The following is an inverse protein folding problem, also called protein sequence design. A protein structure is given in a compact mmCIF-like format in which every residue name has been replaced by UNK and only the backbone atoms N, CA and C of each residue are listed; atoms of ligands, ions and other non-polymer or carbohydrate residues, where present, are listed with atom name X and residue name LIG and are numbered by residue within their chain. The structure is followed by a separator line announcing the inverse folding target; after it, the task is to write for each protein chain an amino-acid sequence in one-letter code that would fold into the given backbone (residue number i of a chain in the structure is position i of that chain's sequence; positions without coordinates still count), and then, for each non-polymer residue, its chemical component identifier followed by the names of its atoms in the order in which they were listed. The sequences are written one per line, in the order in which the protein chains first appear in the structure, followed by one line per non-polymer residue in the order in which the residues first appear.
data_IF_285167035245
#
_entry.id   IF_285167035245
#
_cell.length_a   1.000
_cell.length_b   1.000
_cell.length_c   1.000
_cell.angle_alpha   90.00
_cell.angle_beta   90.00
_cell.angle_gamma   90.00
#
_symmetry.space_group_name_H-M   'P 1'
#
loop_
_entity.id
_entity.type
_entity.pdbx_description
1 polymer ?
#
# COMPACT_ATOMS: atom_id res chain seq x y z
N UNK A 1 9.18 -30.07 17.06
CA UNK A 1 9.02 -28.75 16.90
C UNK A 1 7.70 -28.09 16.20
N UNK A 2 6.96 -27.89 17.90
CA UNK A 2 5.47 -27.06 17.66
C UNK A 2 5.65 -25.99 16.54
N UNK A 3 5.03 -26.04 15.48
CA UNK A 3 4.65 -24.94 14.84
C UNK A 3 4.21 -23.85 15.34
N UNK A 4 4.79 -22.67 15.92
CA UNK A 4 3.89 -21.67 16.55
C UNK A 4 2.43 -21.15 15.26
N UNK A 5 1.52 -21.66 16.19
CA UNK A 5 -0.03 -20.88 14.80
C UNK A 5 0.73 -19.05 15.11
N UNK A 6 0.81 -18.55 14.29
CA UNK A 6 0.69 -17.54 13.51
C UNK A 6 -0.29 -16.73 13.65
N UNK A 7 -0.41 -16.49 14.76
CA UNK A 7 -2.23 -15.68 14.67
C UNK A 7 -1.80 -14.43 13.95
N UNK A 8 -2.38 -14.61 12.63
CA UNK A 8 -2.55 -13.36 12.05
C UNK A 8 -3.08 -12.03 12.97
N UNK A 9 -1.87 -10.67 12.04
CA UNK A 9 -2.06 -9.60 12.73
C UNK A 9 -3.61 -9.02 13.18
N UNK A 10 -3.76 -8.54 14.28
CA UNK A 10 -5.01 -8.05 14.58
C UNK A 10 -4.94 -6.00 14.11
N UNK A 11 -5.99 -6.14 13.53
CA UNK A 11 -6.53 -4.62 13.08
C UNK A 11 -7.13 -4.00 14.07
N UNK A 12 -6.09 -2.72 14.28
CA UNK A 12 -6.49 -2.09 15.59
C UNK A 12 -7.74 -1.05 14.85
N UNK A 13 -8.46 -0.57 15.36
CA UNK A 13 -9.80 0.34 14.94
C UNK A 13 -9.94 1.64 16.39
N UNK A 14 -9.24 2.76 15.98
CA UNK A 14 -9.29 3.72 16.99
C UNK A 14 -10.07 5.14 16.32
N UNK A 15 -10.92 5.81 16.33
CA UNK A 15 -11.58 7.44 16.47
C UNK A 15 -12.05 6.72 14.78
N UNK A 16 -12.12 6.29 13.97
CA UNK A 16 -12.32 5.76 13.09
C UNK A 16 -11.62 5.01 12.12
N UNK A 17 -10.11 5.16 12.45
CA UNK A 17 -9.05 4.79 11.58
C UNK A 17 -9.08 3.50 11.84
N UNK A 18 -9.20 2.69 10.85
CA UNK A 18 -7.91 0.48 11.29
C UNK A 18 -6.63 0.99 10.76
N UNK A 19 -5.61 0.58 11.20
CA UNK A 19 -4.39 0.46 11.01
C UNK A 19 -3.50 -1.07 11.96
N UNK A 20 -2.59 -1.20 11.46
CA UNK A 20 -1.27 -2.10 11.96
C UNK A 20 -0.25 -1.54 12.02
N UNK A 21 0.09 -1.28 13.20
CA UNK A 21 1.60 -0.56 13.29
C UNK A 21 1.94 -0.69 14.72
N UNK A 22 3.68 -0.54 14.91
CA UNK A 22 4.62 -1.26 16.04
C UNK A 22 4.13 -1.01 17.41
N UNK A 23 3.84 0.54 17.79
CA UNK A 23 3.81 1.53 18.58
C UNK A 23 3.18 2.65 17.95
N UNK A 24 2.06 3.04 18.52
CA UNK A 24 1.53 4.48 18.30
C UNK A 24 2.18 5.24 19.44
N UNK A 25 2.91 5.20 20.20
CA UNK A 25 3.26 5.92 21.19
C UNK A 25 4.46 7.00 20.40
N UNK A 26 5.10 6.23 19.55
CA UNK A 26 5.72 6.60 18.89
C UNK A 26 5.67 7.81 17.55
N UNK A 27 4.81 8.26 17.88
CA UNK A 27 3.84 9.34 16.89
C UNK A 27 4.72 10.79 17.22
N UNK A 28 5.21 11.47 18.05
CA UNK A 28 5.21 11.99 18.59
C UNK A 28 6.82 12.40 18.08
N UNK A 29 7.70 11.34 17.73
CA UNK A 29 9.05 11.04 17.27
C UNK A 29 9.15 11.43 16.09
N UNK A 30 8.15 10.50 15.30
CA UNK A 30 7.75 10.66 14.12
C UNK A 30 7.71 11.50 13.47
N UNK A 31 6.46 12.53 13.96
CA UNK A 31 5.87 13.67 13.80
C UNK A 31 7.52 15.11 13.58
N UNK A 32 8.16 14.63 14.73
CA UNK A 32 9.43 15.90 14.57
C UNK A 32 10.44 15.34 13.74
N UNK A 33 10.81 14.35 12.99
CA UNK A 33 11.05 13.99 12.21
C UNK A 33 11.08 14.48 10.68
N UNK A 34 9.18 13.91 10.73
CA UNK A 34 8.26 14.16 9.52
C UNK A 34 8.86 16.28 9.20
N UNK A 35 8.46 16.96 9.88
CA UNK A 35 9.03 18.53 10.32
C UNK A 35 10.40 18.70 9.50
N UNK A 36 11.06 17.77 10.06
CA UNK A 36 12.54 17.71 9.72
C UNK A 36 12.45 17.47 8.19
N UNK A 37 11.84 16.78 7.54
CA UNK A 37 12.22 16.41 6.51
C UNK A 37 11.70 16.81 5.35
N UNK A 38 9.50 17.63 5.63
CA UNK A 38 9.39 18.95 5.43
C UNK A 38 10.68 19.87 4.43
N UNK A 39 11.28 19.81 5.37
CA UNK A 39 12.36 21.23 4.80
C UNK A 39 13.52 20.72 3.90
N UNK A 40 13.73 19.07 3.80
CA UNK A 40 14.46 18.59 2.73
C UNK A 40 13.51 17.95 1.56
N UNK A 41 11.98 18.06 1.76
CA UNK A 41 11.47 17.92 0.67
C UNK A 41 11.04 18.99 0.25
N UNK A 42 11.59 19.93 -0.95
CA UNK A 42 11.50 21.12 -1.58
C UNK A 42 10.10 21.33 -2.69
N UNK A 43 10.09 20.30 -3.38
CA UNK A 43 9.37 19.71 -4.25
C UNK A 43 8.14 19.15 -3.54
N UNK A 44 7.84 18.22 -2.72
CA UNK A 44 6.41 17.96 -2.10
C UNK A 44 5.99 19.42 -1.47
N UNK A 45 6.54 20.14 -0.71
CA UNK A 45 6.08 21.05 -0.20
C UNK A 45 5.96 22.12 -1.32
N UNK A 46 6.42 22.35 -2.83
CA UNK A 46 6.39 23.15 -3.64
C UNK A 46 4.80 22.73 -4.28
N UNK A 47 4.04 21.51 -4.11
CA UNK A 47 3.06 21.01 -4.75
C UNK A 47 2.01 21.22 -4.14
N UNK A 48 2.09 20.99 -2.35
CA UNK A 48 0.88 20.89 -1.54
C UNK A 48 0.69 22.88 -1.58
N UNK A 49 1.24 23.29 -1.92
CA UNK A 49 1.18 24.75 -1.70
C UNK A 49 1.02 25.10 -3.53
N UNK A 50 0.90 24.65 -4.62
CA UNK A 50 0.08 24.91 -6.18
C UNK A 50 -1.06 24.52 -5.95
N UNK A 51 -0.61 23.31 -5.66
CA UNK A 51 -2.22 22.58 -5.90
C UNK A 51 -3.21 22.48 -4.50
N UNK A 52 -3.53 23.79 -3.31
CA UNK A 52 -3.74 23.52 -2.15
C UNK A 52 -5.56 24.10 -2.49
N UNK A 53 -5.75 25.41 -3.46
CA UNK A 53 -6.98 25.45 -3.96
C UNK A 53 -7.85 24.49 -4.60
N UNK A 54 -6.68 23.63 -5.62
CA UNK A 54 -7.63 22.87 -6.27
C UNK A 54 -8.00 21.51 -6.06
N UNK A 55 -7.68 20.89 -5.34
CA UNK A 55 -7.36 19.62 -4.41
C UNK A 55 -7.58 18.45 -5.41
N UNK A 56 -6.97 18.47 -6.52
CA UNK A 56 -7.04 17.57 -8.01
C UNK A 56 -7.25 16.20 -7.60
N UNK A 57 -6.87 15.74 -6.00
CA UNK A 57 -6.85 14.37 -5.77
C UNK A 57 -8.23 14.39 -5.13
N UNK A 58 -9.29 15.31 -4.68
CA UNK A 58 -10.59 14.96 -4.58
C UNK A 58 -11.30 13.66 -5.17
N UNK A 59 -11.50 13.05 -4.20
CA UNK A 59 -12.24 11.57 -4.81
C UNK A 59 -11.28 10.12 -5.48
N UNK A 60 -9.88 10.45 -5.17
CA UNK A 60 -9.20 9.54 -4.85
C UNK A 60 -9.05 8.82 -4.07
N UNK A 61 -8.96 7.69 -4.13
CA UNK A 61 -8.84 6.50 -3.05
C UNK A 61 -7.32 6.07 -3.38
N UNK A 62 -6.27 6.15 -2.92
CA UNK A 62 -5.26 6.12 -3.16
C UNK A 62 -5.00 4.61 -2.37
N UNK A 63 -4.30 3.29 -2.63
CA UNK A 63 -3.96 2.01 -2.05
C UNK A 63 -2.28 2.03 -2.31
N UNK A 64 -1.57 2.98 -1.32
CA UNK A 64 -0.17 2.63 -1.37
C UNK A 64 0.99 1.81 -1.09
N UNK A 65 1.62 0.97 -1.76
CA UNK A 65 2.66 0.32 -1.67
C UNK A 65 4.54 0.81 -1.63
N UNK A 66 4.20 1.77 -0.96
CA UNK A 66 6.07 1.79 -0.55
C UNK A 66 6.56 2.02 0.82
N UNK A 67 7.64 1.91 0.98
CA UNK A 67 8.15 2.27 1.96
C UNK A 67 8.25 2.79 3.15
N UNK A 68 7.56 1.99 4.15
CA UNK A 68 6.78 3.36 4.82
C UNK A 68 8.36 4.06 6.11
N UNK A 69 8.41 4.98 5.39
CA UNK A 69 9.44 5.78 6.03
C UNK A 69 9.27 7.30 6.64
N UNK A 70 10.08 7.77 6.75
CA UNK A 70 9.57 9.44 7.24
C UNK A 70 9.53 10.27 5.69
N UNK A 71 10.36 9.84 4.63
CA UNK A 71 10.03 10.44 3.28
C UNK A 71 8.62 10.02 2.94
N UNK A 72 7.98 8.72 2.85
CA UNK A 72 7.33 8.15 1.98
C UNK A 72 6.16 8.93 3.21
N UNK A 73 5.94 9.21 4.54
CA UNK A 73 4.82 9.86 5.54
C UNK A 73 5.20 11.65 5.12
N UNK A 74 5.55 12.22 4.11
CA UNK A 74 5.40 13.67 3.91
C UNK A 74 5.11 13.11 2.54
N UNK A 75 5.44 12.42 1.71
CA UNK A 75 4.44 12.06 0.11
C UNK A 75 2.88 11.97 0.44
N UNK A 76 2.69 10.80 1.38
CA UNK A 76 1.42 10.47 1.87
C UNK A 76 0.64 11.64 2.89
N UNK A 77 1.21 12.54 3.24
CA UNK A 77 0.42 13.81 3.80
C UNK A 77 0.49 14.66 2.15
N UNK A 78 1.77 14.79 1.65
CA UNK A 78 0.88 15.26 0.48
C UNK A 78 0.02 15.20 -0.84
N UNK A 79 -0.41 13.81 -0.46
CA UNK A 79 -1.23 13.27 -1.39
C UNK A 79 -2.82 13.52 -0.88
N UNK A 80 -2.69 13.59 0.60
CA UNK A 80 -3.44 13.69 1.72
C UNK A 80 -4.31 15.55 2.01
N UNK A 81 -3.17 16.06 1.44
CA UNK A 81 -3.34 17.63 1.80
C UNK A 81 -4.14 18.02 -0.15
N UNK A 82 -3.68 17.35 -0.98
CA UNK A 82 -3.88 17.56 -2.46
C UNK A 82 -5.44 16.81 -2.59
N UNK A 83 -6.06 16.00 -1.46
CA UNK A 83 -7.59 16.06 -1.27
C UNK A 83 -7.88 14.51 -1.43
N UNK A 84 -7.10 13.18 -1.85
CA UNK A 84 -6.88 11.98 -1.79
C UNK A 84 -7.44 11.47 -0.53
N UNK A 85 -7.90 10.03 -0.34
CA UNK A 85 -7.91 9.58 0.73
C UNK A 85 -6.87 8.42 0.67
N UNK A 86 -6.46 7.94 1.16
CA UNK A 86 -5.46 7.27 1.37
C UNK A 86 -5.33 6.00 1.95
N UNK A 87 -4.79 5.03 1.62
CA UNK A 87 -4.64 3.56 2.77
C UNK A 87 -3.22 3.12 2.32
N UNK A 88 -2.25 2.56 3.27
CA UNK A 88 -0.80 2.66 2.92
C UNK A 88 -0.49 1.23 3.82
N UNK A 89 0.62 0.54 3.10
CA UNK A 89 1.13 -0.87 3.50
C UNK A 89 3.07 -0.72 2.69
N UNK A 90 3.71 -1.19 3.35
CA UNK A 90 5.06 -1.02 3.29
C UNK A 90 5.35 -1.81 2.23
N UNK A 91 6.39 -2.10 0.67
CA UNK A 91 6.51 -2.95 0.06
C UNK A 91 7.39 -3.64 0.45
N UNK A 92 8.59 -3.71 2.14
CA UNK A 92 9.28 -4.16 2.19
C UNK A 92 9.52 -4.72 3.43
N UNK A 93 9.43 -5.98 4.15
CA UNK A 93 9.00 -6.20 5.56
C UNK A 93 10.71 -5.76 6.47
N UNK A 94 11.50 -4.65 5.97
CA UNK A 94 12.09 -4.60 7.36
C UNK A 94 12.49 -2.64 6.62
N UNK A 95 11.49 -2.24 5.91
CA UNK A 95 12.21 -1.12 5.51
C UNK A 95 10.89 0.12 5.82
N UNK A 96 10.25 -0.23 7.02
CA UNK A 96 9.19 0.56 8.18
C UNK A 96 10.08 1.42 8.70
N UNK A 97 9.78 2.49 9.14
CA UNK A 97 10.17 3.47 10.41
C UNK A 97 9.00 3.17 11.18
N UNK A 98 9.19 2.78 12.10
CA UNK A 98 7.82 2.73 12.77
C UNK A 98 7.33 3.54 13.53
N UNK A 99 8.24 4.80 13.96
CA UNK A 99 8.01 6.53 14.51
C UNK A 99 7.43 7.06 13.07
N UNK A 100 7.87 6.07 12.08
CA UNK A 100 7.05 7.55 10.53
C UNK A 100 5.17 7.02 10.44
N UNK A 101 5.30 5.44 10.30
CA UNK A 101 4.32 4.88 10.26
C UNK A 101 3.12 5.47 11.26
N UNK A 102 3.53 5.67 12.95
CA UNK A 102 2.77 5.85 14.29
C UNK A 102 2.56 7.01 13.47
N UNK A 103 3.49 8.13 13.31
CA UNK A 103 3.06 9.97 13.00
C UNK A 103 1.98 9.90 11.70
N UNK A 104 2.03 8.85 10.85
CA UNK A 104 0.77 8.92 10.03
C UNK A 104 0.11 8.42 10.26
N UNK A 105 -0.71 7.64 11.41
CA UNK A 105 -1.63 7.13 11.73
C UNK A 105 -2.51 8.14 12.42
N UNK A 106 -1.25 8.94 13.27
CA UNK A 106 -2.16 9.95 14.68
C UNK A 106 -1.88 11.26 13.92
N UNK A 107 -1.54 11.64 12.23
CA UNK A 107 -1.87 12.83 11.55
C UNK A 107 -1.16 13.93 12.46
N UNK A 108 -0.67 15.09 11.57
CA UNK A 108 -0.51 16.22 12.10
C UNK A 108 -1.20 17.08 13.20
N UNK A 109 -2.53 16.59 13.58
CA UNK A 109 -2.97 17.24 14.31
C UNK A 109 -4.15 16.82 15.37
N UNK A 110 -4.01 15.33 15.41
CA UNK A 110 -4.20 14.30 15.97
C UNK A 110 -3.47 13.79 18.06
N UNK A 111 -3.72 13.09 18.32
CA UNK A 111 -2.88 12.38 19.43
C UNK A 111 -3.10 10.78 19.19
N UNK A 112 -2.13 9.80 20.07
CA UNK A 112 -2.38 8.74 20.03
C UNK A 112 -3.47 8.06 20.41
N UNK A 113 -4.01 8.49 21.26
CA UNK A 113 -5.55 8.37 21.84
C UNK A 113 -6.68 8.90 20.86
N UNK A 114 -6.61 10.00 20.20
CA UNK A 114 -7.41 10.63 19.16
C UNK A 114 -6.89 10.84 17.90
N UNK A 115 -6.36 9.66 16.94
CA UNK A 115 -5.58 9.66 15.56
C UNK A 115 -6.48 10.44 14.82
N UNK A 116 -6.21 11.13 13.89
CA UNK A 116 -6.77 11.95 13.28
C UNK A 116 -5.96 11.56 11.82
N UNK A 117 -5.11 10.63 11.26
CA UNK A 117 -4.57 10.61 9.84
C UNK A 117 -5.21 8.98 8.99
N UNK A 118 -4.09 8.77 8.90
CA UNK A 118 -4.57 7.64 7.68
C UNK A 118 -4.03 6.38 7.91
N UNK A 119 -4.98 5.38 7.43
CA UNK A 119 -5.03 3.45 7.82
C UNK A 119 -3.26 3.42 7.03
N UNK A 120 -2.37 2.45 7.71
CA UNK A 120 -1.23 2.33 7.69
C UNK A 120 -1.02 1.03 8.52
N UNK A 121 -0.61 -0.36 7.42
CA UNK A 121 -0.70 -1.55 8.08
C UNK A 121 1.10 -1.78 7.18
N UNK A 122 1.51 -1.62 8.64
CA UNK A 122 3.34 -1.64 8.24
C UNK A 122 3.65 -1.29 9.55
N UNK A 123 4.59 -2.21 9.93
CA UNK A 123 5.90 -2.35 10.78
C UNK A 123 7.32 -2.95 10.86
N UNK A 124 8.52 -2.40 11.66
CA UNK A 124 9.63 -3.23 10.99
C UNK A 124 9.70 -4.95 11.34
N UNK A 125 10.68 -5.36 10.67
CA UNK A 125 10.27 -6.58 10.92
C UNK A 125 9.44 -7.67 10.95
N UNK A 126 8.08 -7.71 9.69
CA UNK A 126 7.10 -8.35 8.90
C UNK A 126 7.49 -9.49 9.04
N UNK A 127 6.73 -10.78 8.80
CA UNK A 127 7.12 -11.97 8.05
C UNK A 127 6.29 -11.91 6.96
N UNK A 128 6.61 -12.70 5.79
CA UNK A 128 5.92 -12.71 4.83
C UNK A 128 4.41 -12.65 4.52
N UNK A 129 3.85 -13.30 5.38
CA UNK A 129 2.56 -13.66 5.90
C UNK A 129 1.85 -12.25 6.28
N UNK A 130 2.56 -11.48 7.23
CA UNK A 130 1.74 -10.16 7.70
C UNK A 130 2.37 -9.17 6.38
N UNK A 131 3.30 -9.64 5.68
CA UNK A 131 3.50 -8.52 4.36
C UNK A 131 2.31 -8.84 3.93
N UNK A 132 2.24 -9.60 2.76
CA UNK A 132 1.04 -9.95 2.19
C UNK A 132 -0.53 -9.61 2.79
N UNK A 133 -0.65 -9.86 3.96
CA UNK A 133 -1.94 -9.40 4.76
C UNK A 133 -1.90 -7.90 5.22
N UNK A 134 -0.65 -7.13 4.86
CA UNK A 134 -0.86 -6.01 5.31
C UNK A 134 -1.07 -5.30 3.31
N UNK A 135 -0.16 -5.75 2.72
CA UNK A 135 -0.52 -5.39 1.55
C UNK A 135 -2.50 -5.72 1.02
N UNK A 136 -2.80 -6.62 1.39
CA UNK A 136 -4.17 -7.02 1.55
C UNK A 136 -5.13 -5.99 2.08
N UNK A 137 -4.79 -5.71 3.37
CA UNK A 137 -5.03 -4.22 4.06
C UNK A 137 -5.47 -3.23 3.52
N UNK A 138 -4.25 -2.95 3.05
CA UNK A 138 -3.97 -1.62 2.31
C UNK A 138 -4.86 -1.50 0.97
N UNK A 139 -4.99 -2.67 0.05
CA UNK A 139 -5.92 -2.93 -0.72
C UNK A 139 -7.34 -2.68 -0.59
N UNK A 140 -7.77 -3.24 0.82
CA UNK A 140 -9.17 -3.34 0.94
C UNK A 140 -9.89 -1.90 1.80
N UNK A 141 -10.59 -1.60 0.57
CA UNK A 141 -11.50 -0.43 1.44
C UNK A 141 -12.61 -0.44 1.92
N UNK A 142 -13.10 0.27 2.57
CA UNK A 142 -14.06 -0.24 4.30
C UNK A 142 -15.70 -0.42 3.27
N UNK A 143 -15.65 0.52 2.63
CA UNK A 143 -17.30 0.71 1.70
C UNK A 143 -16.71 -0.48 0.29
N UNK A 144 -17.71 -1.28 0.21
CA UNK A 144 -17.47 -2.11 -0.89
C UNK A 144 -17.67 -1.58 -2.10
N UNK A 145 -18.71 -0.73 -2.08
CA UNK A 145 -19.06 0.24 -3.57
C UNK A 145 -18.19 0.90 -3.49
N UNK A 146 -17.13 1.82 -3.24
CA UNK A 146 -15.81 2.94 -3.12
C UNK A 146 -14.68 1.81 -2.61
N UNK A 147 -14.37 0.60 -3.63
CA UNK A 147 -12.61 0.19 -4.02
C UNK A 147 -11.92 1.18 -4.05
N UNK A 148 -10.22 0.82 -3.84
CA UNK A 148 -9.35 1.30 -4.58
C UNK A 148 -9.44 1.82 -5.77
N UNK A 149 -9.26 3.16 -6.09
CA UNK A 149 -9.54 3.86 -7.49
C UNK A 149 -8.10 4.58 -8.15
N UNK A 150 -7.11 4.22 -7.07
CA UNK A 150 -5.66 4.41 -7.70
C UNK A 150 -5.09 2.97 -7.20
N UNK A 151 -3.82 2.74 -7.78
CA UNK A 151 -2.29 2.35 -7.04
C UNK A 151 -0.83 3.13 -7.01
N UNK A 152 -0.39 3.03 -6.16
CA UNK A 152 0.70 4.11 -5.93
C UNK A 152 1.77 2.86 -5.29
N UNK A 153 2.52 2.38 -6.43
CA UNK A 153 3.39 1.28 -6.14
C UNK A 153 5.18 1.41 -6.43
N UNK A 154 5.90 0.47 -5.76
CA UNK A 154 7.28 0.20 -5.36
C UNK A 154 6.99 -0.94 -5.56
N UNK A 155 7.75 -2.02 -6.52
CA UNK A 155 7.98 -2.76 -6.72
C UNK A 155 7.12 -3.56 -7.37
N UNK A 156 5.76 -3.54 -7.37
CA UNK A 156 4.57 -3.74 -8.46
C UNK A 156 3.45 -5.17 -7.66
N UNK A 157 3.69 -5.52 -6.23
CA UNK A 157 3.46 -6.09 -5.75
C UNK A 157 1.84 -5.84 -5.25
N UNK A 158 1.65 -4.78 -5.03
CA UNK A 158 0.12 -4.44 -5.21
C UNK A 158 -0.73 -4.34 -6.30
N UNK A 159 0.31 -4.19 -7.54
CA UNK A 159 -0.24 -4.37 -8.70
C UNK A 159 -0.47 -6.20 -9.19
N UNK A 160 0.47 -6.64 -8.60
CA UNK A 160 0.39 -8.27 -8.83
C UNK A 160 -0.35 -8.94 -8.10
N UNK A 161 -0.81 -8.33 -6.75
CA UNK A 161 -2.09 -9.12 -6.20
C UNK A 161 -2.87 -9.13 -6.60
N UNK A 162 -3.78 -7.30 -7.38
CA UNK A 162 -5.06 -7.46 -8.06
C UNK A 162 -5.01 -7.98 -9.26
N UNK A 163 -3.89 -7.73 -10.00
CA UNK A 163 -4.04 -8.52 -11.46
C UNK A 163 -4.27 -10.05 -11.40
N UNK A 164 -3.41 -10.65 -10.90
CA UNK A 164 -3.37 -12.35 -10.50
C UNK A 164 -4.60 -12.73 -9.80
N UNK A 165 -5.42 -12.04 -8.34
CA UNK A 165 -6.36 -12.32 -8.09
C UNK A 165 -7.10 -12.32 -8.95
N UNK A 166 -7.30 -11.16 -9.40
CA UNK A 166 -9.07 -11.11 -10.56
C UNK A 166 -8.44 -11.92 -12.11
N UNK A 167 -7.23 -12.62 -12.17
CA UNK A 167 -7.22 -13.64 -12.80
C UNK A 167 -7.74 -15.16 -12.37
N UNK A 168 -7.46 -15.37 -11.42
CA UNK A 168 -7.87 -16.57 -10.73
C UNK A 168 -9.26 -16.47 -10.03
N UNK A 169 -9.99 -15.22 -10.02
CA UNK A 169 -11.40 -15.31 -9.85
C UNK A 169 -12.01 -15.55 -11.18
N UNK A 170 -11.66 -15.19 -12.61
CA UNK A 170 -11.83 -15.11 -13.27
C UNK A 170 -11.73 -17.10 -13.62
N UNK A 171 -10.72 -17.24 -13.34
CA UNK A 171 -10.61 -19.16 -13.47
C UNK A 171 -11.57 -19.65 -12.75
N UNK A 172 -11.79 -19.06 -11.49
CA UNK A 172 -12.40 -19.73 -10.78
C UNK A 172 -11.66 -20.76 -9.51
N UNK A 173 -10.31 -20.60 -9.91
CA UNK A 173 -9.36 -21.33 -8.64
C UNK A 173 -8.16 -20.56 -8.98
N UNK A 174 -7.47 -20.51 -7.76
CA UNK A 174 -5.84 -20.11 -7.35
C UNK A 174 -5.24 -21.53 -7.72
N UNK A 175 -4.08 -21.24 -8.59
CA UNK A 175 -3.18 -22.70 -8.86
C UNK A 175 -2.87 -23.15 -7.51
N UNK A 176 -2.50 -24.53 -7.83
CA UNK A 176 -1.77 -25.35 -6.47
C UNK A 176 -0.29 -24.00 -5.92
N UNK A 177 0.03 -24.62 -4.89
CA UNK A 177 1.63 -24.45 -4.87
C UNK A 177 2.43 -25.74 -5.34
N UNK A 178 3.61 -25.68 -5.78
CA UNK A 178 4.61 -26.53 -6.04
C UNK A 178 6.23 -26.08 -5.27
N UNK A 179 6.01 -27.49 -4.45
CA UNK A 179 6.84 -27.55 -3.22
C UNK A 179 8.51 -27.08 -3.67
N UNK A 180 8.74 -27.60 -4.86
CA UNK A 180 10.25 -27.68 -5.43
C UNK A 180 10.39 -26.20 -6.20
N UNK A 181 9.20 -25.52 -6.64
CA UNK A 181 10.08 -24.79 -7.80
C UNK A 181 9.22 -23.45 -6.76
N UNK A 182 8.34 -23.24 -6.12
CA UNK A 182 7.51 -22.00 -5.94
C UNK A 182 8.96 -21.70 -4.43
N UNK A 183 8.51 -19.80 -4.76
CA UNK A 183 9.44 -19.86 -3.39
C UNK A 183 8.28 -19.97 -2.51
N UNK A 184 8.78 -19.56 -0.72
CA UNK A 184 8.67 -19.65 0.50
C UNK A 184 7.04 -18.49 0.17
N UNK A 185 7.71 -17.53 0.20
CA UNK A 185 6.96 -15.91 -0.53
C UNK A 185 6.03 -16.44 -1.29
N UNK A 186 5.87 -16.71 -2.70
CA UNK A 186 5.03 -16.97 -3.12
C UNK A 186 3.76 -18.21 -3.02
N UNK A 187 4.27 -18.88 -2.09
CA UNK A 187 3.14 -20.09 -1.33
C UNK A 187 2.60 -19.03 -0.58
N UNK A 188 3.12 -18.04 0.13
CA UNK A 188 2.48 -17.41 1.02
C UNK A 188 1.10 -16.40 0.17
N UNK A 189 1.98 -15.87 -0.75
CA UNK A 189 0.90 -14.84 -1.80
C UNK A 189 -0.43 -16.16 -2.15
N UNK A 190 -0.37 -17.20 -2.84
CA UNK A 190 -1.12 -17.92 -3.46
C UNK A 190 -2.30 -18.74 -1.84
N UNK A 191 -1.46 -19.25 -0.83
CA UNK A 191 -2.29 -19.06 0.07
C UNK A 191 -3.47 -18.16 0.65
N UNK A 192 -2.98 -17.23 0.42
CA UNK A 192 -3.77 -15.91 0.64
C UNK A 192 -4.64 -15.06 -0.62
N UNK A 193 -4.42 -15.64 -1.79
CA UNK A 193 -5.59 -15.54 -2.51
C UNK A 193 -6.62 -16.53 -2.49
N UNK A 194 -6.18 -17.92 -2.10
CA UNK A 194 -6.94 -18.99 -2.13
C UNK A 194 -8.15 -18.65 -1.00
N UNK A 195 -7.41 -18.19 0.06
CA UNK A 195 -8.42 -17.43 1.40
C UNK A 195 -9.21 -16.61 0.81
N UNK A 196 -8.65 -15.27 -0.20
CA UNK A 196 -9.72 -14.37 -0.61
C UNK A 196 -10.66 -14.56 -0.84
N UNK A 197 -10.25 -15.67 -2.31
CA UNK A 197 -11.03 -16.76 -3.66
C UNK A 197 -12.64 -17.29 -2.50
N UNK A 198 -12.26 -17.60 -1.66
CA UNK A 198 -13.45 -18.93 -0.26
C UNK A 198 -13.51 -17.72 0.12
N UNK A 199 -13.49 -16.63 0.43
CA UNK A 199 -14.22 -14.99 1.67
C UNK A 199 -15.05 -14.73 0.12
N UNK A 200 -14.51 -14.11 -0.86
CA UNK A 200 -15.20 -13.40 -1.34
C UNK A 200 -14.49 -13.41 -3.19
N UNK A 201 -15.42 -14.28 -3.78
CA UNK A 201 -15.18 -14.74 -5.23
C UNK A 201 -15.00 -13.76 -6.17
N UNK A 202 -15.18 -12.40 -6.15
CA UNK A 202 -15.21 -11.10 -6.64
C UNK A 202 -15.01 -10.11 -6.21
N UNK A 203 -13.79 -10.28 -5.09
CA UNK A 203 -12.98 -9.13 -4.51
C UNK A 203 -11.84 -8.32 -5.84
N UNK A 204 -11.13 -9.25 -6.29
CA UNK A 204 -10.37 -8.29 -6.99
C UNK A 204 -10.89 -8.12 -8.40
N UNK A 205 -11.62 -8.66 -8.60
CA UNK A 205 -12.17 -8.35 -10.16
C UNK A 205 -13.09 -6.60 -9.87
N UNK A 206 -13.43 -6.55 -9.17
CA UNK A 206 -14.52 -5.30 -8.38
C UNK A 206 -13.16 -3.91 -8.41
N UNK A 207 -11.73 -4.53 -7.52
CA UNK A 207 -10.54 -3.79 -7.42
C UNK A 207 -10.47 -3.21 -8.83
N UNK A 208 -9.60 -4.20 -9.68
CA UNK A 208 -8.90 -4.34 -10.98
C UNK A 208 -10.14 -3.24 -11.80
N UNK A 209 -11.39 -3.20 -12.10
CA UNK A 209 -12.14 -2.34 -12.64
C UNK A 209 -12.40 -1.20 -12.23
N UNK A 210 -12.42 -0.73 -10.69
CA UNK A 210 -12.53 0.47 -10.03
C UNK A 210 -10.93 0.84 -10.53
N UNK A 211 -9.79 0.41 -10.23
CA UNK A 211 -8.43 1.42 -10.14
C UNK A 211 -8.34 1.83 -11.72
N UNK A 212 -8.40 3.38 -11.59
CA UNK A 212 -7.72 4.25 -12.75
C UNK A 212 -6.68 4.28 -13.75
N UNK A 213 -5.65 3.97 -12.48
CA UNK A 213 -4.39 3.41 -13.30
C UNK A 213 -3.18 3.38 -11.56
N UNK A 214 -2.13 3.01 -12.70
CA UNK A 214 -0.88 3.07 -11.49
C UNK A 214 0.04 3.33 -11.52
N UNK A 215 0.64 4.36 -10.65
CA UNK A 215 2.42 4.87 -10.40
C UNK A 215 3.37 4.38 -10.06
N UNK A 216 4.34 3.55 -10.78
CA UNK A 216 5.32 2.46 -10.57
C UNK A 216 6.44 3.01 -9.92
N UNK A 217 7.59 3.29 -8.77
CA UNK A 217 8.74 3.73 -8.82
C UNK A 217 9.73 3.08 -8.93
N UNK A 218 10.07 1.85 -9.09
CA UNK A 218 11.29 1.42 -8.98
C UNK A 218 11.22 0.43 -10.58
N UNK A 219 12.79 0.34 -11.33
CA UNK A 219 12.81 -0.85 -12.25
C UNK A 219 12.04 -1.64 -12.33
N UNK A 220 12.70 -3.00 -11.22
CA UNK A 220 11.61 -3.95 -10.75
C UNK A 220 10.38 -4.13 -11.16
N UNK A 221 9.38 -2.87 -10.76
CA UNK A 221 8.11 -3.22 -10.47
C UNK A 221 7.81 -2.14 -12.39
N UNK A 222 8.27 -2.02 -12.86
CA UNK A 222 8.19 -1.43 -14.09
C UNK A 222 8.75 -2.64 -15.65
N UNK A 223 9.79 -3.29 -15.10
CA UNK A 223 9.59 -4.22 -15.81
C UNK A 223 8.53 -5.51 -15.63
N UNK A 224 8.33 -5.48 -14.65
CA UNK A 224 7.22 -6.31 -13.90
C UNK A 224 5.52 -5.36 -14.79
N UNK A 225 5.49 -4.51 -14.90
CA UNK A 225 4.43 -3.55 -15.65
C UNK A 225 4.36 -4.25 -17.51
N UNK A 226 5.45 -3.65 -17.62
CA UNK A 226 6.30 -4.31 -19.15
C UNK A 226 5.83 -5.70 -19.92
N UNK A 227 5.70 -6.73 -18.41
CA UNK A 227 6.18 -8.34 -18.68
C UNK A 227 4.49 -8.54 -18.73
N UNK A 228 3.50 -8.08 -17.82
CA UNK A 228 2.01 -7.88 -17.92
C UNK A 228 1.14 -7.43 -18.96
N UNK A 229 2.18 -6.23 -19.71
CA UNK A 229 1.24 -5.19 -21.00
C UNK A 229 1.71 -6.15 -22.13
N UNK A 230 3.06 -6.35 -22.19
CA UNK A 230 3.08 -7.32 -23.47
C UNK A 230 2.16 -8.71 -23.35
N UNK A 231 1.86 -9.46 -22.49
CA UNK A 231 0.91 -9.83 -22.06
C UNK A 231 -0.36 -9.72 -22.82
N UNK A 232 -1.13 -8.61 -22.73
CA UNK A 232 -2.32 -8.03 -23.06
C UNK A 232 -3.30 -8.33 -21.46
N UNK A 233 -2.26 -7.82 -20.17
CA UNK A 233 -2.91 -8.60 -19.00
C UNK A 233 -3.16 -7.20 -18.15
N UNK A 234 -2.47 -6.27 -18.89
CA UNK A 234 -2.32 -4.87 -18.00
C UNK A 234 -3.89 -4.42 -18.15
N UNK A 235 -4.53 -4.42 -17.22
CA UNK A 235 -6.30 -3.68 -17.14
C UNK A 235 -6.40 -2.27 -17.27
N UNK A 236 -5.58 -1.63 -16.40
CA UNK A 236 -5.78 -0.73 -16.28
C UNK A 236 -4.23 0.70 -16.41
N UNK A 237 -4.26 1.93 -16.75
CA UNK A 237 -3.22 2.71 -17.48
C UNK A 237 -2.29 2.66 -16.05
N UNK A 238 -0.62 2.20 -16.68
CA UNK A 238 0.22 2.79 -15.89
C UNK A 238 1.52 4.16 -16.44
N UNK A 239 2.01 4.67 -15.24
CA UNK A 239 2.67 5.79 -15.42
C UNK A 239 4.66 4.42 -14.78
N UNK A 240 5.27 4.91 -15.51
CA UNK A 240 6.92 4.52 -15.56
C UNK A 240 7.23 6.05 -14.97
N UNK A 241 7.44 6.00 -13.13
CA UNK A 241 7.77 6.96 -12.65
C UNK A 241 9.36 6.78 -12.44
N UNK A 242 9.90 5.41 -12.46
CA UNK A 242 11.37 5.60 -12.64
C UNK A 242 11.87 5.81 -13.59
N UNK A 243 12.13 6.14 -14.87
CA UNK A 243 12.67 6.76 -16.30
C UNK A 243 12.07 7.94 -16.40
N UNK A 244 11.91 8.45 -15.00
CA UNK A 244 11.83 9.96 -15.07
C UNK A 244 13.43 10.32 -15.08
N UNK A 245 13.29 11.47 -16.11
CA UNK A 245 15.15 12.17 -15.84
C UNK A 245 15.54 12.35 -14.35
N UNK A 246 14.60 12.77 -13.31
CA UNK A 246 14.96 13.72 -12.33
C UNK A 246 14.87 12.12 -11.21
N UNK A 247 14.40 11.02 -11.97
CA UNK A 247 14.21 10.02 -10.69
C UNK A 247 15.72 8.85 -11.30
N UNK A 248 15.98 8.67 -12.11
CA UNK A 248 16.62 7.66 -12.33
C UNK A 248 18.19 7.70 -12.40
N UNK A 249 18.65 9.20 -12.35
CA UNK A 249 19.79 9.96 -12.96
C UNK A 249 20.63 10.04 -11.25
#
# INVERSE_FOLDING_TARGET
MTTSDSTAPTVTHLNGIDFAVADLSLAEFGRKEIRLAEHEMPGLMALRREYAEVLPLKGARVSGSLHMTIQTAVLIETLAALGAEVRWASCNIFSTQDHAAAAIVVGPHGTPEEPKGIPVFAWKGETLEEYWWAAEQMLTWPEADKPANMILDDGGDATMLVLKGAQYEKAGVVPPTDEDQDSDEYKVFLSLLRRSLEADSQKWTRIADSVKGVTEETTTGVLRLYQVAAAGELTFPAINVNDSVTKSK
#
